data_IF_258146209577
#
_entry.id   IF_258146209577
#
_cell.length_a   1.000
_cell.length_b   1.000
_cell.length_c   1.000
_cell.angle_alpha   90.00
_cell.angle_beta   90.00
_cell.angle_gamma   90.00
#
_symmetry.space_group_name_H-M   'P 1'
#
loop_
_entity.id
_entity.type
_entity.pdbx_description
1 polymer ?
#
# COMPACT_ATOMS: atom_id res chain seq x y z
N UNK A 1 -17.86 12.84 1.54
CA UNK A 1 -17.20 11.56 1.61
C UNK A 1 -16.89 10.49 0.87
N UNK A 2 -15.52 11.00 -0.16
CA UNK A 2 -14.97 9.91 -0.98
C UNK A 2 -14.59 9.29 -0.51
N UNK A 3 -15.21 7.67 -0.98
CA UNK A 3 -15.31 6.67 -0.63
C UNK A 3 -14.08 6.36 -1.08
N UNK A 4 -12.78 6.20 -0.36
CA UNK A 4 -11.60 5.87 -0.51
C UNK A 4 -11.78 4.39 -0.08
N UNK A 5 -12.92 3.99 -0.67
CA UNK A 5 -13.20 2.06 -0.87
C UNK A 5 -11.30 1.73 -0.28
N UNK A 6 -11.77 0.86 0.63
CA UNK A 6 -10.28 0.43 1.55
C UNK A 6 -9.34 -0.23 0.17
N UNK A 7 -8.31 0.30 0.11
CA UNK A 7 -7.49 -0.04 -0.43
C UNK A 7 -7.03 -1.96 0.05
N UNK A 8 -7.30 -2.44 -0.63
CA UNK A 8 -7.24 -4.16 -0.24
C UNK A 8 -5.96 -3.96 -1.27
N UNK A 9 -5.42 -5.29 -0.82
CA UNK A 9 -4.72 -6.06 -1.48
C UNK A 9 -5.16 -7.00 -2.88
N UNK A 10 -6.41 -7.88 -1.86
CA UNK A 10 -6.80 -8.25 -3.01
C UNK A 10 -7.50 -7.66 -4.01
N UNK A 11 -8.15 -6.17 -3.91
CA UNK A 11 -8.62 -5.91 -4.97
C UNK A 11 -7.71 -5.13 -6.02
N UNK A 12 -6.60 -4.98 -5.26
CA UNK A 12 -5.35 -4.55 -5.95
C UNK A 12 -4.77 -5.45 -6.98
N UNK A 13 -4.24 -6.98 -6.38
CA UNK A 13 -3.91 -8.24 -7.15
C UNK A 13 -5.21 -8.50 -8.25
N UNK A 14 -6.59 -8.45 -7.85
CA UNK A 14 -7.40 -8.25 -8.88
C UNK A 14 -7.51 -7.52 -10.18
N UNK A 15 -7.26 -6.33 -9.87
CA UNK A 15 -7.31 -5.22 -10.91
C UNK A 15 -5.80 -4.92 -11.94
N UNK A 16 -4.84 -5.84 -10.87
CA UNK A 16 -4.01 -5.50 -12.04
C UNK A 16 -3.85 -7.26 -12.98
N UNK A 17 -4.51 -7.92 -12.30
CA UNK A 17 -4.34 -9.68 -13.30
C UNK A 17 -5.27 -9.94 -14.05
N UNK A 18 -6.08 -8.77 -14.22
CA UNK A 18 -7.68 -8.49 -14.82
C UNK A 18 -7.05 -7.55 -16.45
N UNK A 19 -5.87 -6.22 -16.05
CA UNK A 19 -5.77 -5.66 -16.67
C UNK A 19 -4.93 -5.99 -17.13
N UNK A 20 -4.87 -6.08 -19.12
CA UNK A 20 -4.01 -6.66 -19.92
C UNK A 20 -2.59 -6.07 -19.86
N UNK A 21 -2.29 -4.88 -19.50
CA UNK A 21 -1.41 -4.15 -19.51
C UNK A 21 -0.16 -4.71 -17.95
N UNK A 22 -0.75 -4.52 -17.09
CA UNK A 22 -0.14 -4.90 -15.74
C UNK A 22 -0.35 -6.15 -15.71
N UNK A 23 -0.90 -7.41 -15.91
CA UNK A 23 -1.04 -8.74 -15.50
C UNK A 23 0.36 -9.19 -16.24
N UNK A 24 0.64 -8.96 -17.44
CA UNK A 24 1.83 -9.68 -17.80
C UNK A 24 3.24 -9.73 -16.31
N UNK A 25 3.08 -8.77 -15.97
CA UNK A 25 4.35 -8.20 -14.86
C UNK A 25 4.22 -8.94 -14.04
N UNK A 26 2.77 -8.70 -13.32
CA UNK A 26 2.14 -9.88 -12.60
C UNK A 26 2.87 -11.08 -12.55
N UNK A 27 2.47 -11.60 -13.48
CA UNK A 27 2.38 -13.45 -14.13
C UNK A 27 4.12 -13.16 -13.46
N UNK A 28 4.73 -12.68 -14.35
CA UNK A 28 6.29 -12.90 -14.15
C UNK A 28 6.83 -12.67 -13.05
N UNK A 29 6.32 -11.87 -12.16
CA UNK A 29 6.67 -11.74 -10.82
C UNK A 29 6.68 -12.67 -9.98
N UNK A 30 5.14 -13.39 -10.52
CA UNK A 30 4.49 -14.85 -9.39
C UNK A 30 5.33 -15.91 -10.25
N UNK A 31 6.16 -16.13 -10.55
CA UNK A 31 6.45 -16.88 -11.70
C UNK A 31 4.84 -17.64 -12.07
N UNK A 32 4.14 -17.13 -12.47
CA UNK A 32 2.58 -18.08 -12.74
C UNK A 32 2.26 -18.64 -14.40
N UNK A 33 1.68 -19.43 -13.97
CA UNK A 33 1.18 -19.41 -15.79
C UNK A 33 -0.73 -19.17 -15.72
N UNK A 34 -1.01 -19.17 -17.04
CA UNK A 34 -2.55 -18.58 -17.14
C UNK A 34 -3.62 -19.62 -16.25
N UNK A 35 -3.32 -20.87 -16.38
CA UNK A 35 -4.03 -21.14 -15.20
C UNK A 35 -4.50 -21.11 -14.31
N UNK A 36 -2.90 -20.79 -13.56
CA UNK A 36 -2.98 -20.41 -11.86
C UNK A 36 -3.30 -19.19 -12.02
N UNK A 37 -2.94 -18.17 -13.16
CA UNK A 37 -4.14 -16.85 -12.54
C UNK A 37 -5.36 -17.03 -12.89
N UNK A 38 -6.06 -17.62 -13.60
CA UNK A 38 -7.45 -18.08 -13.68
C UNK A 38 -7.66 -19.22 -12.10
N UNK A 39 -6.96 -19.64 -11.60
CA UNK A 39 -7.34 -20.17 -10.37
C UNK A 39 -7.53 -19.25 -9.29
N UNK A 40 -6.26 -18.46 -9.22
CA UNK A 40 -6.43 -17.10 -7.83
C UNK A 40 -7.40 -16.66 -8.46
N UNK A 41 -7.84 -16.08 -9.56
CA UNK A 41 -9.11 -15.14 -9.37
C UNK A 41 -10.96 -15.89 -9.03
N UNK A 42 -10.51 -16.84 -9.32
CA UNK A 42 -11.33 -17.79 -8.95
C UNK A 42 -11.51 -18.39 -7.39
N UNK A 43 -10.46 -18.10 -6.50
CA UNK A 43 -10.55 -18.44 -5.50
C UNK A 43 -9.95 -19.64 -4.69
N UNK A 44 -9.56 -20.47 -6.14
CA UNK A 44 -9.26 -21.77 -6.15
C UNK A 44 -7.46 -21.78 -5.51
N UNK A 45 -6.71 -20.75 -5.55
CA UNK A 45 -5.55 -20.76 -5.72
C UNK A 45 -5.23 -19.60 -4.26
N UNK A 46 -4.63 -20.18 -3.40
CA UNK A 46 -3.84 -18.68 -2.63
C UNK A 46 -2.34 -18.53 -3.04
N UNK A 47 -1.96 -17.48 -2.34
CA UNK A 47 -0.56 -16.87 -2.35
C UNK A 47 0.43 -17.65 -1.69
N UNK A 48 1.16 -18.46 -1.65
CA UNK A 48 2.18 -19.06 -0.88
C UNK A 48 3.16 -17.92 -0.19
N UNK A 49 3.81 -18.38 0.68
CA UNK A 49 4.59 -17.45 1.37
C UNK A 49 5.74 -16.36 0.85
N UNK A 50 6.69 -17.22 0.33
CA UNK A 50 7.55 -17.06 -0.99
C UNK A 50 7.40 -16.10 -2.03
N UNK A 51 5.91 -15.73 -2.29
CA UNK A 51 4.76 -14.81 -3.23
C UNK A 51 4.53 -13.53 -2.90
N UNK A 52 4.76 -13.01 -1.29
CA UNK A 52 4.07 -12.42 -0.56
C UNK A 52 4.96 -11.01 -1.28
N UNK A 53 6.18 -10.80 -1.29
CA UNK A 53 6.75 -9.92 -1.17
C UNK A 53 7.22 -9.45 -2.78
N UNK A 54 7.18 -10.70 -3.68
CA UNK A 54 6.80 -10.59 -5.00
C UNK A 54 5.56 -9.98 -5.49
N UNK A 55 4.51 -10.13 -4.73
CA UNK A 55 3.18 -9.69 -5.26
C UNK A 55 2.93 -8.09 -5.02
N UNK A 56 3.31 -8.00 -3.44
CA UNK A 56 3.51 -6.88 -2.89
C UNK A 56 4.27 -5.22 -4.15
N UNK A 57 5.37 -6.06 -4.31
CA UNK A 57 6.40 -5.20 -4.70
C UNK A 57 5.82 -5.17 -6.26
N UNK A 58 5.61 -5.90 -7.10
CA UNK A 58 5.10 -6.05 -8.50
C UNK A 58 3.45 -5.37 -8.74
N UNK A 59 2.84 -4.99 -6.99
CA UNK A 59 1.73 -3.54 -7.43
C UNK A 59 2.33 -2.56 -6.69
N UNK A 60 3.58 -2.15 -6.51
CA UNK A 60 4.31 -1.23 -5.75
C UNK A 60 4.42 -0.85 -4.57
N UNK A 61 3.56 -1.89 -3.60
CA UNK A 61 3.43 -1.49 -2.40
C UNK A 61 4.79 -1.30 -1.78
N UNK A 62 4.89 -0.85 -0.44
CA UNK A 62 5.58 -1.00 0.52
C UNK A 62 5.39 -0.97 1.83
N UNK A 63 6.01 -2.43 2.84
CA UNK A 63 5.70 -2.13 3.84
C UNK A 63 6.19 -1.60 4.85
N UNK A 64 5.72 -0.77 5.48
CA UNK A 64 6.03 -0.09 6.67
C UNK A 64 5.61 -0.32 8.01
N UNK A 65 6.32 0.02 9.13
CA UNK A 65 5.96 -0.17 10.24
C UNK A 65 5.33 1.16 10.71
N UNK A 66 4.17 0.70 11.33
CA UNK A 66 3.29 1.95 11.57
C UNK A 66 3.59 2.86 12.18
N UNK A 67 5.45 2.33 13.03
CA UNK A 67 5.57 3.77 13.87
C UNK A 67 6.41 5.16 12.64
N UNK A 68 6.92 4.33 11.66
CA UNK A 68 7.13 4.99 10.41
C UNK A 68 6.29 6.05 9.86
N UNK A 69 4.80 5.23 10.22
CA UNK A 69 3.77 6.65 9.55
C UNK A 69 3.49 7.77 11.15
N UNK A 70 3.36 6.80 11.73
CA UNK A 70 3.46 8.05 13.07
C UNK A 70 3.95 8.74 13.08
N UNK A 71 5.48 9.08 12.97
CA UNK A 71 6.52 9.49 12.89
C UNK A 71 6.21 11.01 11.43
N UNK A 72 5.84 10.17 10.41
CA UNK A 72 5.49 11.12 9.43
C UNK A 72 4.30 12.34 9.76
N UNK A 73 2.96 11.62 10.36
CA UNK A 73 1.96 11.98 11.10
C UNK A 73 2.29 13.31 11.81
N UNK A 74 2.89 12.93 12.84
CA UNK A 74 3.61 14.38 14.14
C UNK A 74 4.73 15.04 13.33
N UNK A 75 5.70 14.57 12.24
CA UNK A 75 5.84 15.93 11.30
C UNK A 75 5.23 16.72 10.80
N UNK A 76 3.67 16.21 10.33
CA UNK A 76 2.88 16.90 9.70
C UNK A 76 2.06 17.76 10.56
N UNK A 77 1.81 17.39 11.76
CA UNK A 77 1.08 18.08 12.78
C UNK A 77 2.19 19.16 13.08
N UNK A 78 3.23 19.29 13.77
CA UNK A 78 4.16 19.90 14.40
C UNK A 78 4.72 21.00 13.01
N UNK A 79 4.63 20.63 12.01
CA UNK A 79 5.00 21.09 10.98
C UNK A 79 6.46 21.50 10.95
N UNK A 80 7.12 20.85 9.61
CA UNK A 80 8.51 21.07 9.39
C UNK A 80 9.05 22.51 9.68
N UNK A 81 8.03 23.62 9.96
CA UNK A 81 8.40 24.54 9.79
C UNK A 81 7.89 25.36 10.75
N UNK A 82 7.15 24.73 11.84
CA UNK A 82 6.55 25.98 12.83
C UNK A 82 6.67 26.68 13.66
N UNK A 83 6.78 28.10 13.27
CA UNK A 83 6.97 28.85 14.33
C UNK A 83 7.21 28.96 15.52
N UNK A 84 5.63 28.62 16.10
CA UNK A 84 5.34 28.77 17.48
C UNK A 84 6.20 27.96 17.96
N UNK A 85 6.17 26.56 17.48
CA UNK A 85 7.28 25.50 18.01
C UNK A 85 8.67 25.47 18.51
N UNK A 86 8.81 26.42 17.42
CA UNK A 86 10.60 27.14 17.54
C UNK A 86 10.45 28.42 18.31
N UNK A 87 9.73 28.81 18.77
CA UNK A 87 9.71 30.24 19.70
C UNK A 87 8.95 29.72 21.17
N UNK A 88 8.96 28.13 21.29
CA UNK A 88 8.80 27.04 22.87
C UNK A 88 7.10 27.83 23.12
N UNK A 89 6.39 28.01 21.76
CA UNK A 89 5.26 28.23 22.82
C UNK A 89 4.00 27.19 22.01
N UNK A 90 4.43 26.42 21.90
CA UNK A 90 3.89 24.80 21.53
C UNK A 90 3.51 24.42 19.99
N UNK A 91 2.89 23.36 19.06
CA UNK A 91 2.69 22.90 18.24
C UNK A 91 1.43 23.80 17.56
N UNK A 92 1.76 24.19 16.26
CA UNK A 92 1.03 25.51 15.64
C UNK A 92 -0.60 23.83 15.38
N UNK A 93 -1.81 24.56 16.12
CA UNK A 93 -2.54 23.82 16.19
C UNK A 93 -3.40 22.96 17.09
N UNK A 94 -2.28 23.41 18.08
CA UNK A 94 -2.92 23.17 19.62
C UNK A 94 -3.92 24.36 20.48
N UNK A 95 -4.46 25.68 19.66
CA UNK A 95 -5.91 25.93 19.79
C UNK A 95 -6.52 25.78 19.32
N UNK A 96 -7.61 24.93 20.16
CA UNK A 96 -9.08 24.74 20.18
C UNK A 96 -9.78 24.45 18.61
#
# INVERSE_FOLDING_TARGET
MENIGMLSIERGLRAALTNPKESPRIIEALNWDGSQVSRFLSGQLGLTIDKVDAALGALGYVCVKPKYLDAMATLCQVGANCECARRGMGECGSGN
#
